data_IF_291993231206
#
_entry.id   IF_291993231206
#
_cell.length_a   1.000
_cell.length_b   1.000
_cell.length_c   1.000
_cell.angle_alpha   90.00
_cell.angle_beta   90.00
_cell.angle_gamma   90.00
#
_symmetry.space_group_name_H-M   'P 1'
#
loop_
_entity.id
_entity.type
_entity.pdbx_description
1 polymer ?
#
# COMPACT_ATOMS: atom_id res chain seq x y z
N UNK A 1 -3.31 -1.37 -35.78
CA UNK A 1 -3.07 -1.63 -34.25
C UNK A 1 -2.36 -1.65 -33.25
N UNK A 2 -1.42 -1.29 -32.36
CA UNK A 2 -0.22 -1.37 -31.96
C UNK A 2 -0.66 -2.77 -30.56
N UNK A 3 0.22 -3.52 -30.92
CA UNK A 3 0.17 -5.06 -30.51
C UNK A 3 0.33 -4.22 -28.90
N UNK A 4 -0.23 -4.40 -27.88
CA UNK A 4 0.15 -3.60 -26.72
C UNK A 4 0.91 -4.97 -26.07
N UNK A 5 1.46 -4.31 -24.89
CA UNK A 5 2.25 -5.17 -23.62
C UNK A 5 2.08 -6.96 -23.45
N UNK A 6 0.44 -7.37 -23.49
CA UNK A 6 0.53 -8.43 -23.74
C UNK A 6 1.30 -9.45 -24.64
N UNK A 7 1.38 -8.86 -25.37
CA UNK A 7 2.17 -9.60 -26.56
C UNK A 7 3.50 -10.12 -26.67
N UNK A 8 4.03 -9.63 -25.31
CA UNK A 8 5.64 -10.45 -24.62
C UNK A 8 4.64 -11.44 -23.66
N UNK A 9 5.09 -12.80 -23.99
CA UNK A 9 4.34 -13.63 -23.58
C UNK A 9 5.06 -13.91 -22.68
N UNK A 10 5.93 -13.43 -21.85
CA UNK A 10 6.37 -13.49 -20.01
C UNK A 10 6.10 -12.68 -19.58
N UNK A 11 5.88 -11.23 -20.22
CA UNK A 11 5.15 -10.35 -19.30
C UNK A 11 3.70 -10.95 -18.80
N UNK A 12 2.92 -11.75 -19.87
CA UNK A 12 1.27 -11.70 -19.69
C UNK A 12 1.71 -12.83 -19.09
N UNK A 13 2.38 -13.65 -18.95
CA UNK A 13 2.51 -14.94 -17.94
C UNK A 13 3.17 -14.75 -16.55
N UNK A 14 3.79 -13.74 -16.51
CA UNK A 14 4.01 -13.18 -15.41
C UNK A 14 3.00 -12.23 -14.47
N UNK A 15 2.33 -11.74 -15.32
CA UNK A 15 0.97 -10.85 -14.62
C UNK A 15 -0.56 -11.83 -14.29
N UNK A 16 -0.21 -12.98 -14.99
CA UNK A 16 -1.29 -13.97 -14.59
C UNK A 16 -0.88 -14.64 -13.92
N UNK A 17 -0.05 -14.85 -13.14
CA UNK A 17 0.69 -15.58 -12.12
C UNK A 17 0.38 -15.10 -10.99
N UNK A 18 1.00 -13.38 -10.97
CA UNK A 18 0.84 -12.42 -10.13
C UNK A 18 -0.25 -12.14 -9.93
N UNK A 19 -1.52 -12.20 -10.71
CA UNK A 19 -2.94 -12.04 -10.39
C UNK A 19 -3.49 -13.50 -9.35
N UNK A 20 -3.08 -14.65 -9.91
CA UNK A 20 -3.29 -15.44 -9.17
C UNK A 20 -2.98 -15.47 -7.38
N UNK A 21 -1.74 -15.54 -7.93
CA UNK A 21 -0.95 -15.58 -6.50
C UNK A 21 -1.59 -14.00 -5.64
N UNK A 22 -1.45 -13.40 -6.08
CA UNK A 22 -2.28 -12.06 -5.38
C UNK A 22 -3.75 -11.88 -4.56
N UNK A 23 -4.21 -13.61 -5.26
CA UNK A 23 -5.89 -13.63 -4.87
C UNK A 23 -5.41 -14.45 -3.70
N UNK A 24 -4.82 -15.47 -3.96
CA UNK A 24 -4.64 -16.38 -2.39
C UNK A 24 -3.63 -15.69 -1.23
N UNK A 25 -2.49 -14.28 -1.78
CA UNK A 25 -2.04 -13.42 -0.48
C UNK A 25 -3.12 -12.67 0.17
N UNK A 26 -4.66 -12.43 -0.72
CA UNK A 26 -6.00 -11.64 0.18
C UNK A 26 -6.66 -13.26 1.39
N UNK A 27 -6.43 -14.10 0.93
CA UNK A 27 -6.77 -15.48 1.59
C UNK A 27 -5.28 -15.05 2.93
N UNK A 28 -4.12 -15.07 2.93
CA UNK A 28 -3.71 -14.89 3.91
C UNK A 28 -4.01 -14.21 4.40
N UNK A 29 -3.90 -13.17 3.88
CA UNK A 29 -4.17 -11.68 4.57
C UNK A 29 -5.46 -11.53 5.22
N UNK A 30 -6.30 -12.54 4.90
CA UNK A 30 -7.98 -12.23 5.80
C UNK A 30 -7.66 -13.54 7.10
N UNK A 31 -6.97 -14.95 6.40
CA UNK A 31 -6.71 -15.97 7.80
C UNK A 31 -5.74 -15.37 8.95
N UNK A 32 -4.77 -14.76 8.77
CA UNK A 32 -3.62 -14.72 9.51
C UNK A 32 -4.11 -13.82 10.97
N UNK A 33 -4.58 -12.69 10.69
CA UNK A 33 -5.30 -12.03 11.68
C UNK A 33 -6.74 -13.18 12.20
N UNK A 34 -7.50 -13.44 11.45
CA UNK A 34 -8.65 -14.25 12.21
C UNK A 34 -7.50 -15.37 12.93
N UNK A 35 -7.18 -16.51 12.27
CA UNK A 35 -6.37 -17.12 13.37
C UNK A 35 -5.81 -16.56 14.24
N UNK A 36 -5.21 -15.38 15.02
CA UNK A 36 -4.72 -14.68 15.92
C UNK A 36 -6.01 -14.19 17.05
N UNK A 37 -6.88 -14.11 16.05
CA UNK A 37 -7.94 -13.26 16.95
C UNK A 37 -8.51 -14.67 17.25
N UNK A 38 -8.78 -15.95 16.77
CA UNK A 38 -9.37 -16.93 17.30
C UNK A 38 -8.92 -17.70 18.55
N UNK A 39 -7.63 -17.49 18.45
CA UNK A 39 -6.47 -18.14 19.68
C UNK A 39 -6.37 -17.09 20.99
N UNK A 40 -6.69 -16.12 21.10
CA UNK A 40 -6.33 -14.82 21.59
C UNK A 40 -7.85 -13.88 21.49
N UNK A 41 -8.56 -13.92 21.00
CA UNK A 41 -9.59 -13.05 21.17
C UNK A 41 -9.36 -11.75 21.24
N UNK A 42 -7.92 -11.28 21.35
CA UNK A 42 -6.80 -10.25 21.37
C UNK A 42 -6.79 -9.21 20.42
N UNK A 43 -7.33 -7.84 20.28
CA UNK A 43 -7.05 -6.83 18.93
C UNK A 43 -5.80 -6.63 19.34
N UNK A 44 -5.18 -6.47 20.14
CA UNK A 44 -3.97 -5.78 20.54
C UNK A 44 -2.70 -7.01 20.23
N UNK A 45 -3.19 -8.24 19.75
CA UNK A 45 -2.11 -9.24 19.40
C UNK A 45 -2.09 -9.40 18.11
N UNK A 46 -3.31 -8.88 17.38
CA UNK A 46 -3.83 -8.95 16.20
C UNK A 46 -2.90 -7.79 15.56
N UNK A 47 -3.04 -6.22 15.95
CA UNK A 47 -2.36 -5.25 15.80
C UNK A 47 -0.69 -5.70 16.03
N UNK A 48 -0.21 -6.56 17.02
CA UNK A 48 1.07 -6.72 17.24
C UNK A 48 1.33 -7.60 15.99
N UNK A 49 0.87 -8.28 14.91
CA UNK A 49 1.12 -9.03 14.36
C UNK A 49 1.36 -7.88 12.48
N UNK A 50 0.55 -7.28 12.79
CA UNK A 50 0.58 -6.29 11.50
C UNK A 50 1.47 -5.15 11.72
N UNK A 51 2.27 -5.10 12.92
CA UNK A 51 3.42 -4.13 13.18
C UNK A 51 4.52 -5.23 12.91
N UNK A 52 4.49 -6.24 13.30
CA UNK A 52 5.93 -7.76 13.20
C UNK A 52 5.70 -7.59 11.68
N UNK A 53 4.66 -7.59 10.74
CA UNK A 53 4.56 -7.74 9.28
C UNK A 53 5.28 -6.09 8.25
N UNK A 54 4.94 -4.89 9.36
CA UNK A 54 5.38 -4.15 8.15
C UNK A 54 6.75 -3.51 9.04
N UNK A 55 7.51 -4.16 9.80
CA UNK A 55 8.98 -3.79 10.10
C UNK A 55 10.14 -3.98 9.28
N UNK A 56 9.96 -5.32 8.44
CA UNK A 56 10.75 -5.45 7.50
C UNK A 56 11.00 -4.21 6.79
N UNK A 57 9.70 -3.71 5.78
CA UNK A 57 9.93 -2.92 4.68
C UNK A 57 10.45 -1.68 5.43
N UNK A 58 9.97 -1.28 6.54
CA UNK A 58 11.01 0.08 7.51
C UNK A 58 12.73 -0.19 7.55
N UNK A 59 13.35 -1.61 8.06
CA UNK A 59 14.36 -2.04 8.26
C UNK A 59 15.22 -2.52 6.98
N UNK A 60 14.60 -3.00 5.72
CA UNK A 60 15.45 -3.59 4.62
C UNK A 60 14.85 -2.89 3.48
N UNK A 61 14.03 -2.37 3.50
CA UNK A 61 12.83 -1.54 2.07
C UNK A 61 14.35 -0.84 1.31
N UNK A 62 15.20 -0.05 1.99
CA UNK A 62 16.63 1.11 1.13
C UNK A 62 17.56 -0.53 0.78
N UNK A 63 18.13 -1.26 1.94
CA UNK A 63 19.36 -1.72 1.86
C UNK A 63 18.28 -3.51 0.94
N UNK A 64 17.66 -3.50 0.62
CA UNK A 64 16.58 -4.72 -0.47
C UNK A 64 17.22 -4.09 -2.03
N UNK A 65 16.87 -2.49 -2.15
CA UNK A 65 17.05 -2.21 -3.23
C UNK A 65 18.70 -1.86 -3.87
N UNK A 66 19.31 -1.94 -2.79
CA UNK A 66 21.17 -1.63 -3.19
C UNK A 66 21.51 -3.44 -3.56
N UNK A 67 20.59 -4.10 -2.86
CA UNK A 67 21.06 -5.87 -2.63
C UNK A 67 20.45 -6.28 -4.16
N UNK A 68 19.39 -5.67 -4.87
CA UNK A 68 19.25 -6.72 -6.11
C UNK A 68 19.86 -5.78 -7.33
N UNK A 69 20.44 -4.92 -7.50
CA UNK A 69 21.32 -4.46 -7.80
C UNK A 69 22.38 -5.33 -8.28
N UNK A 70 22.90 -5.67 -7.47
CA UNK A 70 24.40 -6.79 -6.99
C UNK A 70 23.82 -8.23 -7.08
N UNK A 71 22.08 -8.78 -7.42
CA UNK A 71 22.26 -10.34 -7.53
C UNK A 71 21.62 -10.70 -8.56
N UNK A 72 21.82 -11.98 -8.84
CA UNK A 72 20.54 -12.43 -10.32
C UNK A 72 19.23 -12.27 -9.57
N UNK A 73 18.18 -11.25 -10.18
CA UNK A 73 17.20 -11.52 -9.79
C UNK A 73 16.05 -12.28 -9.72
N UNK A 74 16.69 -13.42 -11.34
CA UNK A 74 15.67 -14.45 -11.35
C UNK A 74 15.86 -15.58 -9.89
N UNK A 75 17.34 -15.88 -9.62
CA UNK A 75 17.23 -16.63 -8.80
C UNK A 75 16.80 -15.98 -7.04
N UNK A 76 16.96 -14.86 -6.57
CA UNK A 76 16.14 -14.45 -5.46
C UNK A 76 15.03 -14.48 -5.70
N UNK A 77 14.34 -13.80 -7.01
CA UNK A 77 12.84 -14.34 -6.85
C UNK A 77 12.38 -16.09 -6.61
N UNK A 78 12.77 -16.48 -7.24
CA UNK A 78 12.93 -18.07 -6.57
C UNK A 78 13.07 -18.91 -5.27
N UNK A 79 14.14 -17.77 -4.74
CA UNK A 79 14.10 -17.84 -3.05
C UNK A 79 12.98 -16.86 -2.17
N UNK A 80 12.77 -16.52 -3.10
CA UNK A 80 11.57 -15.51 -2.15
C UNK A 80 10.40 -16.46 -1.99
N UNK A 81 10.29 -16.76 -3.36
CA UNK A 81 8.64 -18.46 -3.37
C UNK A 81 8.82 -18.89 -2.76
N UNK A 82 10.07 -19.80 -2.95
CA UNK A 82 10.08 -21.20 -2.14
C UNK A 82 10.23 -20.81 -0.46
N UNK A 83 10.52 -19.44 0.22
CA UNK A 83 10.84 -18.93 1.05
C UNK A 83 9.49 -19.01 1.59
N UNK A 84 8.17 -18.14 1.09
CA UNK A 84 6.94 -17.67 1.08
C UNK A 84 6.22 -19.09 1.10
N UNK A 85 6.35 -20.53 0.66
CA UNK A 85 5.81 -21.27 0.28
C UNK A 85 5.63 -22.13 1.77
N UNK A 86 7.62 -22.62 1.87
CA UNK A 86 7.94 -23.09 2.99
C UNK A 86 7.66 -22.41 4.70
N UNK A 87 7.37 -21.12 4.68
CA UNK A 87 6.62 -20.38 5.96
C UNK A 87 5.49 -20.51 6.26
N UNK A 88 4.75 -20.12 4.87
CA UNK A 88 2.95 -20.60 4.47
C UNK A 88 3.04 -22.28 5.31
N UNK A 89 3.41 -22.73 4.92
CA UNK A 89 3.37 -24.23 5.26
C UNK A 89 3.22 -25.07 6.30
N UNK A 90 4.74 -23.88 7.23
CA UNK A 90 4.76 -23.93 8.41
C UNK A 90 3.94 -23.85 9.56
N UNK A 91 2.89 -22.59 9.04
CA UNK A 91 1.81 -22.68 9.89
C UNK A 91 0.64 -24.27 10.12
N UNK A 92 0.52 -24.19 9.03
CA UNK A 92 -0.31 -25.48 9.39
C UNK A 92 -0.11 -26.48 9.91
N UNK A 93 1.77 -27.01 9.11
CA UNK A 93 2.10 -28.62 10.16
C UNK A 93 2.46 -28.07 11.17
N UNK A 94 2.60 -26.95 12.04
CA UNK A 94 3.08 -26.63 13.40
C UNK A 94 1.65 -26.77 14.07
N UNK A 95 0.75 -26.37 13.56
CA UNK A 95 -0.78 -26.93 14.78
C UNK A 95 -1.20 -28.57 14.51
N UNK A 96 -0.56 -29.48 13.75
CA UNK A 96 -1.17 -30.89 13.17
C UNK A 96 0.28 -30.98 13.92
N UNK A 97 1.50 -30.74 14.04
CA UNK A 97 2.98 -30.87 14.86
C UNK A 97 2.42 -30.54 16.57
N UNK A 98 1.27 -30.12 16.88
CA UNK A 98 1.04 -30.01 18.30
C UNK A 98 2.29 -28.80 19.06
N UNK A 99 2.96 -28.08 18.07
CA UNK A 99 4.01 -26.70 18.26
C UNK A 99 3.48 -25.46 17.94
N UNK A 100 1.99 -25.03 17.90
CA UNK A 100 1.39 -23.96 17.10
C UNK A 100 1.49 -23.06 18.22
N UNK A 101 2.24 -21.38 18.16
CA UNK A 101 2.20 -20.70 18.80
C UNK A 101 2.18 -19.25 18.63
N UNK A 102 2.01 -18.18 18.99
CA UNK A 102 1.33 -16.80 18.70
C UNK A 102 2.80 -16.16 18.12
N UNK A 103 4.25 -16.11 18.83
CA UNK A 103 5.18 -16.41 18.86
C UNK A 103 5.51 -16.55 17.65
N UNK A 104 5.69 -18.21 16.90
CA UNK A 104 5.67 -18.46 15.56
C UNK A 104 5.22 -17.86 14.84
N UNK A 105 3.57 -17.06 15.12
CA UNK A 105 3.07 -16.36 13.70
C UNK A 105 4.03 -15.26 13.69
N UNK A 106 4.31 -14.49 14.74
CA UNK A 106 5.07 -13.15 14.72
C UNK A 106 6.70 -13.86 13.48
N UNK A 107 7.24 -14.88 14.43
CA UNK A 107 8.55 -15.00 13.28
C UNK A 107 8.01 -15.09 11.88
N UNK A 108 6.84 -16.17 12.25
CA UNK A 108 6.69 -16.26 10.48
C UNK A 108 6.57 -14.98 9.28
N UNK A 109 5.25 -14.29 10.28
CA UNK A 109 5.03 -12.84 9.68
C UNK A 109 5.96 -11.70 9.81
N UNK A 110 7.08 -11.35 10.13
CA UNK A 110 8.61 -10.93 10.37
C UNK A 110 9.15 -11.51 9.20
N UNK A 111 9.38 -12.40 8.56
CA UNK A 111 9.95 -13.50 7.84
C UNK A 111 9.34 -13.12 6.33
N UNK A 112 7.90 -13.35 6.35
CA UNK A 112 7.18 -13.17 5.34
C UNK A 112 7.12 -11.45 4.47
N UNK A 113 7.30 -10.76 5.94
CA UNK A 113 7.46 -9.25 5.35
C UNK A 113 8.79 -8.99 4.73
N UNK A 114 9.78 -9.97 5.40
CA UNK A 114 11.02 -9.89 4.79
C UNK A 114 11.23 -10.03 3.76
N UNK A 115 11.04 -11.52 2.82
CA UNK A 115 10.45 -11.64 1.42
C UNK A 115 9.53 -11.07 0.92
N UNK A 116 8.34 -10.67 1.30
CA UNK A 116 8.12 -9.27 0.55
C UNK A 116 8.29 -8.08 0.29
N UNK A 117 9.44 -7.40 0.98
CA UNK A 117 10.43 -6.31 0.64
C UNK A 117 11.02 -7.09 -0.49
N UNK A 118 11.78 -7.70 -0.48
CA UNK A 118 12.90 -8.21 -1.12
C UNK A 118 12.34 -8.33 -2.92
N UNK A 119 11.21 -9.38 -2.99
CA UNK A 119 10.25 -9.49 -3.88
C UNK A 119 9.40 -8.48 -4.70
N UNK A 120 9.05 -7.61 -3.74
CA UNK A 120 8.20 -6.67 -4.27
C UNK A 120 9.23 -5.15 -4.95
N UNK A 121 10.58 -5.33 -4.50
CA UNK A 121 11.26 -4.07 -4.44
C UNK A 121 11.78 -4.47 -6.32
N UNK A 122 12.54 -6.20 -5.89
CA UNK A 122 12.78 -6.53 -7.08
C UNK A 122 12.03 -6.49 -8.86
N UNK A 123 10.58 -6.87 -8.05
CA UNK A 123 9.38 -7.09 -9.15
C UNK A 123 9.22 -5.87 -10.18
N UNK A 124 8.61 -4.98 -9.05
CA UNK A 124 8.50 -3.08 -9.90
C UNK A 124 9.71 -2.56 -10.29
N UNK A 125 10.82 -2.85 -9.96
CA UNK A 125 12.06 -1.97 -10.59
C UNK A 125 12.45 -2.76 -11.20
N UNK A 126 12.93 -4.18 -11.35
CA UNK A 126 13.89 -5.00 -12.35
C UNK A 126 12.74 -5.63 -13.62
N UNK A 127 11.44 -6.65 -12.86
CA UNK A 127 10.91 -7.64 -13.48
C UNK A 127 10.21 -6.88 -14.38
N UNK A 128 9.02 -6.04 -14.22
CA UNK A 128 8.51 -5.98 -15.18
C UNK A 128 9.30 -4.65 -16.30
N UNK A 129 9.99 -3.61 -16.05
CA UNK A 129 10.38 -3.05 -16.70
C UNK A 129 11.52 -4.17 -18.16
N UNK A 130 11.94 -5.02 -17.60
CA UNK A 130 12.82 -5.95 -18.16
C UNK A 130 11.55 -6.85 -19.14
N UNK A 131 10.52 -6.68 -19.09
CA UNK A 131 9.75 -8.00 -19.94
C UNK A 131 8.95 -7.22 -20.82
N UNK A 132 9.11 -5.83 -20.93
CA UNK A 132 8.01 -4.95 -21.81
C UNK A 132 8.93 -3.69 -22.70
N UNK A 133 8.73 -3.13 -23.80
CA UNK A 133 9.61 -2.07 -24.30
C UNK A 133 9.56 -0.62 -23.99
N UNK A 134 10.26 0.02 -23.77
CA UNK A 134 10.48 1.59 -22.86
C UNK A 134 9.06 2.05 -22.98
N UNK A 135 8.81 2.40 -24.27
CA UNK A 135 7.11 3.27 -24.73
C UNK A 135 6.23 2.05 -24.45
N UNK A 136 6.20 0.93 -23.96
CA UNK A 136 4.72 0.13 -23.47
C UNK A 136 5.40 0.26 -21.83
N UNK A 137 5.89 0.76 -21.08
CA UNK A 137 6.05 0.87 -19.50
C UNK A 137 4.33 1.54 -19.28
N UNK A 138 4.75 2.40 -19.34
CA UNK A 138 2.85 3.08 -18.67
C UNK A 138 1.87 2.11 -18.68
N UNK A 139 1.67 1.69 -20.16
CA UNK A 139 0.61 0.51 -20.30
C UNK A 139 0.70 -0.99 -19.90
N UNK A 140 2.25 -1.14 -19.57
CA UNK A 140 2.41 -2.37 -18.92
C UNK A 140 1.82 -2.68 -17.56
N UNK A 141 2.50 -1.18 -16.84
CA UNK A 141 2.14 -1.25 -15.63
C UNK A 141 0.89 -1.05 -15.15
N UNK A 142 -0.08 -0.64 -15.79
CA UNK A 142 -1.46 0.05 -15.92
C UNK A 142 -2.20 -1.40 -15.95
N UNK A 143 -1.83 -2.62 -17.07
CA UNK A 143 -2.09 -3.61 -16.71
C UNK A 143 -1.60 -4.98 -15.63
N UNK A 144 -0.41 -4.61 -15.24
CA UNK A 144 0.24 -5.13 -13.78
C UNK A 144 -1.00 -4.73 -12.46
N UNK A 145 -0.69 -3.50 -12.31
CA UNK A 145 -2.13 -3.18 -11.29
C UNK A 145 -3.30 -3.40 -11.40
N UNK A 146 -3.57 -3.69 -12.57
CA UNK A 146 -4.81 -3.87 -12.84
C UNK A 146 -5.31 -5.29 -12.25
N UNK A 147 -3.87 -6.04 -12.44
CA UNK A 147 -4.18 -7.68 -12.12
C UNK A 147 -4.22 -7.62 -10.41
N UNK A 148 -3.19 -6.42 -9.98
CA UNK A 148 -3.06 -6.88 -8.19
C UNK A 148 -4.52 -6.17 -7.82
N UNK A 149 -5.08 -5.37 -8.59
CA UNK A 149 -6.17 -4.60 -7.99
C UNK A 149 -7.96 -5.79 -7.54
N UNK A 150 -7.84 -6.35 -9.16
CA UNK A 150 -8.40 -7.54 -9.51
C UNK A 150 -8.40 -8.31 -8.44
N UNK A 151 -7.29 -9.10 -7.84
CA UNK A 151 -7.06 -9.81 -6.88
C UNK A 151 -7.33 -9.02 -5.42
N UNK A 152 -7.03 -8.02 -4.99
CA UNK A 152 -7.46 -7.49 -4.20
C UNK A 152 -8.80 -7.27 -3.51
N UNK A 153 -9.74 -7.20 -4.61
CA UNK A 153 -11.46 -6.91 -4.99
C UNK A 153 -11.99 -8.36 -4.50
N UNK A 154 -11.39 -9.43 -5.29
CA UNK A 154 -11.92 -11.22 -5.64
C UNK A 154 -11.40 -12.02 -4.23
N UNK A 155 -9.69 -11.56 -3.87
CA UNK A 155 -9.45 -12.29 -3.08
C UNK A 155 -10.02 -12.46 -2.01
N UNK A 156 -10.51 -11.24 -1.07
CA UNK A 156 -11.15 -11.57 0.28
C UNK A 156 -12.40 -12.31 0.56
N UNK A 157 -13.17 -12.30 -0.66
CA UNK A 157 -14.58 -13.07 -0.71
C UNK A 157 -14.23 -14.50 -1.29
N UNK A 158 -13.18 -15.21 -1.72
CA UNK A 158 -12.25 -16.10 -1.98
C UNK A 158 -11.94 -16.85 -0.81
N UNK A 159 -11.15 -15.31 -0.11
CA UNK A 159 -10.40 -15.90 1.15
C UNK A 159 -12.15 -16.55 2.06
N UNK A 160 -12.62 -15.87 2.64
CA UNK A 160 -13.92 -15.81 3.20
C UNK A 160 -14.67 -17.67 3.54
N UNK A 161 -14.66 -17.88 1.38
CA UNK A 161 -15.39 -18.68 1.50
C UNK A 161 -14.24 -20.00 1.48
N UNK A 162 -13.29 -20.09 1.46
CA UNK A 162 -12.12 -20.83 1.59
C UNK A 162 -11.41 -21.27 3.10
N UNK A 163 -11.85 -20.08 4.24
CA UNK A 163 -11.22 -20.23 5.35
C UNK A 163 -13.14 -21.00 6.19
N UNK A 164 -13.88 -20.87 5.34
CA UNK A 164 -15.51 -21.41 5.58
C UNK A 164 -15.40 -22.63 5.58
N UNK A 165 -14.63 -23.01 4.54
CA UNK A 165 -14.93 -24.14 4.13
C UNK A 165 -13.81 -25.50 4.73
N UNK A 166 -12.57 -25.23 4.70
CA UNK A 166 -11.67 -26.08 5.34
C UNK A 166 -10.91 -25.10 6.35
N UNK A 167 -11.20 -23.89 7.26
CA UNK A 167 -10.45 -23.67 8.18
C UNK A 167 -9.60 -22.54 8.03
N UNK A 168 -9.19 -21.55 9.13
CA UNK A 168 -8.29 -20.49 8.90
C UNK A 168 -6.47 -21.70 8.81
N UNK A 169 -7.15 -22.51 9.85
CA UNK A 169 -5.56 -23.05 9.46
C UNK A 169 -5.38 -24.08 8.00
N UNK A 170 -6.09 -24.85 7.60
CA UNK A 170 -5.94 -25.36 6.11
C UNK A 170 -5.89 -24.20 5.00
N UNK A 171 -6.54 -23.32 5.14
CA UNK A 171 -6.52 -22.23 4.34
C UNK A 171 -5.24 -21.74 4.27
N UNK A 172 -4.07 -21.91 4.63
CA UNK A 172 -2.65 -21.90 4.35
C UNK A 172 -1.99 -22.57 3.16
N UNK A 173 -3.16 -23.80 3.54
CA UNK A 173 -1.98 -24.41 2.14
C UNK A 173 -2.51 -23.81 0.78
N UNK A 174 -3.89 -23.73 0.64
CA UNK A 174 -4.07 -22.84 -0.60
C UNK A 174 -3.56 -21.34 -0.58
N UNK A 175 -2.80 -20.59 0.17
CA UNK A 175 -2.02 -19.68 0.11
C UNK A 175 -0.65 -19.99 -0.37
N UNK A 176 -0.64 -21.56 0.47
CA UNK A 176 1.36 -21.65 -0.12
C UNK A 176 1.23 -22.05 -1.46
N UNK A 177 0.31 -22.87 -2.71
CA UNK A 177 0.27 -23.38 -3.15
C UNK A 177 -0.16 -21.82 -4.50
N UNK A 178 -0.10 -20.83 -4.15
CA UNK A 178 -0.59 -19.80 -5.08
C UNK A 178 0.81 -19.22 -5.36
N UNK A 179 1.66 -19.55 -4.46
CA UNK A 179 3.27 -19.30 -5.06
C UNK A 179 4.19 -20.34 -5.86
N UNK A 180 2.79 -21.43 -6.51
CA UNK A 180 3.57 -22.19 -7.02
C UNK A 180 3.74 -21.60 -8.81
N UNK A 181 2.88 -20.87 -8.84
CA UNK A 181 2.51 -20.57 -10.52
C UNK A 181 3.92 -19.71 -10.64
N UNK A 182 4.34 -18.51 -9.88
CA UNK A 182 5.30 -17.88 -10.35
C UNK A 182 6.59 -18.28 -9.85
N UNK A 183 6.49 -18.95 -9.23
CA UNK A 183 8.04 -20.36 -9.09
C UNK A 183 8.11 -20.78 -10.47
N UNK A 184 7.20 -21.35 -10.95
CA UNK A 184 7.27 -22.50 -11.90
C UNK A 184 7.66 -21.34 -13.34
N UNK A 185 7.28 -20.43 -13.40
CA UNK A 185 7.89 -19.29 -14.09
C UNK A 185 9.04 -18.62 -13.91
N UNK A 186 9.29 -18.28 -12.90
CA UNK A 186 10.71 -18.23 -12.56
C UNK A 186 11.77 -19.13 -13.19
N UNK A 187 11.31 -20.02 -12.35
CA UNK A 187 12.21 -21.54 -13.04
C UNK A 187 12.54 -21.70 -14.67
N UNK A 188 11.00 -20.99 -15.16
CA UNK A 188 11.28 -21.37 -16.74
C UNK A 188 11.31 -19.94 -17.81
N UNK A 189 11.55 -19.13 -16.74
CA UNK A 189 12.11 -17.69 -17.56
C UNK A 189 13.98 -17.88 -17.76
N UNK A 190 14.06 -17.01 -18.92
CA UNK A 190 15.26 -16.78 -19.38
C UNK A 190 15.71 -15.96 -18.30
N UNK A 191 17.01 -15.97 -17.89
CA UNK A 191 17.97 -14.98 -16.71
C UNK A 191 17.74 -13.16 -17.37
N UNK A 192 16.98 -12.59 -16.58
CA UNK A 192 16.97 -10.84 -16.54
C UNK A 192 18.03 -10.62 -16.67
N UNK A 193 18.57 -9.86 -17.66
CA UNK A 193 19.28 -8.72 -18.33
C UNK A 193 20.15 -8.45 -16.84
N UNK A 194 21.56 -8.77 -16.50
CA UNK A 194 22.07 -7.72 -15.99
C UNK A 194 22.41 -6.33 -16.36
N UNK A 195 22.13 -5.47 -16.11
CA UNK A 195 22.75 -4.12 -16.14
C UNK A 195 23.96 -4.01 -15.41
N UNK A 196 25.36 -4.36 -16.42
CA UNK A 196 26.50 -4.58 -15.59
C UNK A 196 26.65 -3.71 -14.31
N UNK A 197 26.56 -4.59 -12.84
CA UNK A 197 27.15 -3.51 -11.56
C UNK A 197 28.22 -3.20 -11.65
N UNK A 198 29.21 -3.13 -12.72
CA UNK A 198 30.46 -2.41 -13.06
C UNK A 198 30.63 -1.09 -13.12
N UNK A 199 29.54 -0.71 -13.29
CA UNK A 199 29.56 1.06 -13.74
C UNK A 199 28.67 1.84 -12.39
N UNK A 200 28.31 1.00 -11.29
CA UNK A 200 27.46 1.52 -9.79
C UNK A 200 28.60 2.14 -9.23
N UNK A 201 28.36 3.99 -9.10
CA UNK A 201 29.34 4.22 -8.07
C UNK A 201 29.25 3.55 -6.86
N UNK A 202 30.21 3.56 -5.57
CA UNK A 202 29.96 3.02 -4.59
C UNK A 202 28.82 3.84 -3.29
N UNK A 203 27.76 2.92 -3.36
CA UNK A 203 26.71 3.35 -2.33
C UNK A 203 28.14 3.48 -0.77
N UNK A 204 28.28 4.71 -0.61
CA UNK A 204 28.77 4.97 0.77
C UNK A 204 27.72 5.29 2.00
N UNK A 205 27.80 4.74 3.11
CA UNK A 205 27.31 4.90 4.35
C UNK A 205 27.01 6.78 4.44
N UNK A 206 28.11 7.57 4.15
CA UNK A 206 27.87 8.80 4.24
C UNK A 206 27.03 9.75 3.42
N UNK A 207 27.04 8.90 1.73
CA UNK A 207 26.58 9.57 0.81
C UNK A 207 24.78 9.38 0.88
N UNK A 208 24.28 7.93 1.23
CA UNK A 208 22.93 7.53 1.40
C UNK A 208 22.70 8.26 2.84
N UNK A 209 23.28 8.69 4.19
CA UNK A 209 22.61 9.56 5.10
C UNK A 209 22.22 11.02 4.34
N UNK A 210 23.51 11.57 3.69
CA UNK A 210 23.49 12.61 3.00
C UNK A 210 22.24 12.89 1.96
N UNK A 211 21.70 12.37 0.96
CA UNK A 211 21.27 12.06 0.27
C UNK A 211 19.49 11.78 0.53
N UNK A 212 19.20 10.97 1.94
CA UNK A 212 18.25 11.04 2.72
C UNK A 212 18.20 12.31 3.44
N UNK A 213 18.96 13.04 4.12
CA UNK A 213 18.88 14.69 4.63
C UNK A 213 18.11 15.59 3.33
N UNK A 214 18.53 15.31 2.24
CA UNK A 214 18.65 16.51 1.65
C UNK A 214 17.24 16.52 0.96
N UNK A 215 16.77 15.22 0.89
CA UNK A 215 15.35 14.64 0.92
C UNK A 215 14.66 15.44 1.52
N UNK A 216 14.74 15.09 2.68
CA UNK A 216 14.00 15.08 4.33
C UNK A 216 13.99 17.25 4.46
N UNK A 217 15.35 17.79 4.29
CA UNK A 217 15.06 18.70 3.78
C UNK A 217 14.61 19.83 3.11
N UNK A 218 14.62 19.35 1.03
CA UNK A 218 13.33 19.45 0.41
C UNK A 218 11.85 19.28 0.69
N UNK A 219 11.53 18.78 1.31
CA UNK A 219 10.23 18.18 2.11
C UNK A 219 9.75 18.99 2.58
N UNK A 220 10.48 19.43 3.56
CA UNK A 220 10.31 20.66 4.63
C UNK A 220 10.33 22.03 4.02
N UNK A 221 10.90 22.70 3.28
CA UNK A 221 11.68 23.87 2.46
C UNK A 221 9.99 23.93 1.43
N UNK A 222 9.60 22.71 0.57
CA UNK A 222 7.92 23.11 0.26
C UNK A 222 6.93 22.81 0.71
N UNK A 223 6.29 24.32 1.02
CA UNK A 223 5.60 24.68 1.94
C UNK A 223 3.96 23.03 1.71
N UNK A 224 3.94 23.42 0.44
CA UNK A 224 2.97 22.13 0.06
C UNK A 224 2.99 20.58 0.08
N UNK A 225 4.35 20.19 0.42
CA UNK A 225 4.77 19.35 0.65
C UNK A 225 5.01 18.49 2.10
N UNK A 226 5.50 19.81 2.68
CA UNK A 226 5.24 19.48 4.18
C UNK A 226 4.09 19.29 4.76
N UNK A 227 3.29 20.37 4.79
CA UNK A 227 1.76 19.63 4.99
C UNK A 227 1.09 19.03 4.65
N UNK A 228 1.53 18.53 3.49
CA UNK A 228 0.87 17.05 2.72
C UNK A 228 1.34 15.85 3.57
N UNK A 229 2.90 15.92 3.89
CA UNK A 229 3.10 14.80 4.80
C UNK A 229 2.65 15.41 6.20
N UNK A 230 2.37 16.14 6.89
CA UNK A 230 1.81 16.29 8.40
C UNK A 230 0.32 16.09 8.42
N UNK A 231 -0.44 16.53 7.37
CA UNK A 231 -1.59 16.36 7.20
C UNK A 231 -2.25 14.32 7.15
N UNK A 232 -1.18 14.05 6.36
CA UNK A 232 -1.32 13.04 5.71
C UNK A 232 -0.92 11.73 6.54
N UNK A 233 0.07 12.33 7.79
CA UNK A 233 1.45 11.45 8.83
C UNK A 233 -0.31 11.70 10.50
N UNK A 234 -1.21 12.62 10.27
CA UNK A 234 -1.94 12.80 11.46
C UNK A 234 -3.15 11.57 11.22
N UNK A 235 -3.63 11.66 9.99
CA UNK A 235 -4.71 11.11 9.41
C UNK A 235 -4.48 9.30 9.42
N UNK A 236 -2.99 8.89 9.13
CA UNK A 236 -2.80 7.76 9.05
C UNK A 236 -2.37 6.95 10.13
N UNK A 237 -2.40 7.47 11.34
CA UNK A 237 -2.47 7.22 13.10
C UNK A 237 -4.23 6.52 13.34
N UNK A 238 -4.78 7.05 12.78
CA UNK A 238 -5.95 6.11 12.73
C UNK A 238 -6.39 5.56 11.16
N UNK A 239 -5.59 5.46 10.44
CA UNK A 239 -5.84 4.88 9.34
C UNK A 239 -5.65 3.52 9.05
N UNK A 240 -4.72 2.76 9.58
CA UNK A 240 -4.53 1.18 8.89
C UNK A 240 -4.98 0.65 9.50
N UNK A 241 -5.13 0.78 11.72
CA UNK A 241 -5.82 0.06 12.60
C UNK A 241 -6.93 -0.30 12.20
N UNK A 242 -8.12 0.77 11.41
CA UNK A 242 -8.96 0.58 11.10
C UNK A 242 -9.24 -1.26 10.34
N UNK A 243 -8.66 -1.55 9.58
CA UNK A 243 -8.36 -2.25 8.81
C UNK A 243 -8.43 -3.66 10.20
N UNK A 244 -7.47 -3.55 11.00
CA UNK A 244 -7.37 -4.52 12.11
C UNK A 244 -8.35 -4.51 12.70
N UNK A 245 -9.19 -3.01 13.38
CA UNK A 245 -10.41 -3.11 14.38
C UNK A 245 -11.60 -3.23 13.74
N UNK A 246 -11.74 -3.32 12.18
CA UNK A 246 -13.61 -4.10 11.47
C UNK A 246 -13.49 -5.23 12.08
N UNK A 247 -11.93 -5.71 11.30
CA UNK A 247 -12.06 -7.64 11.44
C UNK A 247 -12.28 -7.79 12.95
N UNK A 248 -11.31 -6.85 13.87
CA UNK A 248 -11.85 -7.69 15.63
C UNK A 248 -13.39 -7.61 15.87
N UNK A 249 -14.23 -6.27 15.26
CA UNK A 249 -15.94 -5.93 15.50
C UNK A 249 -16.59 -6.73 15.41
N UNK A 250 -16.42 -6.95 13.52
CA UNK A 250 -17.32 -8.61 13.02
C UNK A 250 -16.65 -9.70 13.49
N UNK A 251 -15.92 -10.55 13.63
CA UNK A 251 -14.77 -11.03 14.08
C UNK A 251 -15.98 -11.75 16.11
N UNK A 252 -15.35 -10.33 16.70
CA UNK A 252 -15.26 -10.84 18.30
C UNK A 252 -16.14 -10.23 18.56
N UNK A 253 -17.02 -9.26 18.60
CA UNK A 253 -17.95 -8.36 18.97
C UNK A 253 -19.08 -8.92 18.30
N UNK A 254 -19.64 -9.28 17.05
CA UNK A 254 -20.60 -9.46 16.39
C UNK A 254 -20.52 -11.06 15.63
N UNK A 255 -19.40 -11.82 16.36
CA UNK A 255 -19.77 -13.29 16.00
C UNK A 255 -20.10 -13.50 15.27
N UNK A 256 -19.35 -12.89 13.32
CA UNK A 256 -20.36 -13.31 12.45
C UNK A 256 -18.74 -14.11 11.96
N UNK A 257 -19.99 -14.65 11.12
CA UNK A 257 -19.13 -16.06 10.21
C UNK A 257 -17.93 -15.55 9.06
N UNK A 258 -16.74 -16.22 8.75
CA UNK A 258 -15.88 -16.22 7.48
C UNK A 258 -16.48 -15.79 6.51
N UNK A 259 -17.41 -16.38 5.79
CA UNK A 259 -17.97 -16.09 4.67
C UNK A 259 -18.88 -14.57 4.61
N UNK A 260 -19.59 -14.18 5.71
CA UNK A 260 -19.97 -12.82 6.14
C UNK A 260 -18.54 -11.62 6.20
N UNK A 261 -17.69 -12.36 6.87
CA UNK A 261 -16.74 -10.96 6.71
C UNK A 261 -16.14 -10.70 5.36
N UNK A 262 -16.07 -12.01 4.90
CA UNK A 262 -15.15 -11.89 3.40
C UNK A 262 -16.26 -10.96 2.53
N UNK A 263 -17.48 -11.45 2.37
CA UNK A 263 -18.09 -10.59 1.44
C UNK A 263 -18.49 -9.10 1.99
N UNK A 264 -18.76 -9.00 3.38
CA UNK A 264 -18.63 -7.48 3.91
C UNK A 264 -17.27 -6.68 3.36
N UNK A 265 -15.92 -7.45 3.45
CA UNK A 265 -14.93 -6.56 3.25
C UNK A 265 -14.40 -6.33 1.31
N UNK A 266 -15.44 -7.52 0.51
CA UNK A 266 -14.76 -7.36 -0.96
C UNK A 266 -15.76 -6.80 -1.60
N UNK A 267 -17.17 -6.57 -0.88
CA UNK A 267 -18.26 -5.18 -1.41
C UNK A 267 -17.87 -3.82 -0.89
N UNK A 268 -16.67 -3.49 0.44
CA UNK A 268 -16.33 -2.66 0.46
C UNK A 268 -15.04 -2.27 -0.57
N UNK A 269 -13.98 -3.22 -0.90
CA UNK A 269 -13.20 -3.05 -2.25
C UNK A 269 -13.71 -2.74 -3.49
N UNK A 270 -14.77 -3.51 -3.66
CA UNK A 270 -15.40 -2.79 -5.06
C UNK A 270 -15.85 -2.10 -4.94
N UNK A 271 -16.41 -1.14 -3.83
CA UNK A 271 -17.13 -0.17 -3.49
C UNK A 271 -15.93 0.98 -3.61
N UNK A 272 -15.01 0.81 -2.88
CA UNK A 272 -13.44 1.37 -2.91
C UNK A 272 -12.94 1.75 -4.25
N UNK A 273 -12.93 1.08 -5.04
CA UNK A 273 -12.55 1.21 -6.94
C UNK A 273 -13.61 1.74 -7.46
N UNK A 274 -14.95 1.88 -7.40
CA UNK A 274 -15.91 2.35 -7.85
C UNK A 274 -15.74 3.68 -7.29
N UNK A 275 -15.54 4.23 -6.38
CA UNK A 275 -15.24 5.41 -5.76
C UNK A 275 -14.16 6.17 -6.21
N UNK A 276 -12.75 5.33 -6.00
CA UNK A 276 -11.72 5.85 -6.98
C UNK A 276 -11.99 6.54 -8.56
N UNK A 277 -12.60 5.54 -9.05
CA UNK A 277 -12.81 5.89 -10.31
C UNK A 277 -13.91 7.39 -10.44
N UNK A 278 -14.31 7.52 -9.63
CA UNK A 278 -15.36 8.84 -9.17
C UNK A 278 -14.17 10.17 -9.35
N UNK A 279 -14.03 9.64 -8.33
CA UNK A 279 -12.85 10.55 -7.75
C UNK A 279 -12.54 11.54 -8.85
N UNK A 280 -11.76 11.45 -9.15
CA UNK A 280 -11.19 12.35 -10.76
C UNK A 280 -12.27 12.96 -11.31
N UNK A 281 -13.23 12.81 -11.32
CA UNK A 281 -14.29 13.37 -12.00
C UNK A 281 -15.16 14.29 -10.63
N UNK A 282 -14.91 14.29 -9.53
CA UNK A 282 -15.86 15.13 -8.61
C UNK A 282 -14.96 15.91 -8.02
N UNK A 283 -13.32 15.82 -8.38
CA UNK A 283 -12.24 17.05 -8.49
C UNK A 283 -12.33 18.20 -9.46
N UNK A 284 -13.16 17.74 -10.30
CA UNK A 284 -13.05 18.52 -11.95
C UNK A 284 -13.70 19.99 -11.68
N UNK A 285 -12.93 21.03 -12.21
CA UNK A 285 -13.27 22.08 -11.85
C UNK A 285 -13.03 23.05 -10.33
N UNK A 286 -12.83 21.63 -9.37
CA UNK A 286 -12.47 22.06 -7.99
C UNK A 286 -10.62 22.67 -7.91
N UNK A 287 -10.82 23.25 -7.29
CA UNK A 287 -9.01 23.79 -6.19
C UNK A 287 -8.82 22.41 -6.09
N UNK A 288 -7.53 21.90 -6.07
CA UNK A 288 -7.25 20.54 -5.75
C UNK A 288 -7.05 20.85 -4.25
N UNK A 289 -6.70 21.44 -3.83
CA UNK A 289 -6.42 21.82 -2.14
C UNK A 289 -7.85 21.40 -1.46
N UNK A 290 -9.21 22.25 -1.90
CA UNK A 290 -10.00 21.91 -1.73
C UNK A 290 -10.76 20.89 -1.67
N UNK A 291 -10.25 19.87 -2.94
CA UNK A 291 -10.83 18.76 -3.05
C UNK A 291 -9.91 17.49 -1.67
N UNK A 292 -8.64 17.68 -1.63
CA UNK A 292 -8.08 17.31 -0.64
C UNK A 292 -8.57 17.20 0.61
N UNK A 293 -8.93 18.50 1.25
CA UNK A 293 -9.61 19.01 2.52
C UNK A 293 -11.16 17.94 2.49
N UNK A 294 -11.90 17.77 1.78
CA UNK A 294 -13.41 17.78 1.40
C UNK A 294 -13.14 15.75 1.75
N UNK A 295 -12.17 15.58 1.40
CA UNK A 295 -12.50 14.29 0.86
C UNK A 295 -11.02 13.21 2.28
N UNK A 296 -10.53 14.33 2.78
CA UNK A 296 -9.97 13.56 3.94
C UNK A 296 -10.87 13.83 5.47
N UNK A 297 -11.86 15.38 4.81
CA UNK A 297 -13.00 15.31 6.14
C UNK A 297 -13.93 14.24 6.15
N UNK A 298 -14.09 13.88 4.56
CA UNK A 298 -15.47 13.05 4.59
C UNK A 298 -14.89 11.75 4.90
N UNK A 299 -13.76 11.52 4.81
CA UNK A 299 -13.03 9.97 5.57
C UNK A 299 -12.98 10.06 7.42
N UNK A 300 -12.39 11.49 7.92
CA UNK A 300 -12.89 11.81 9.35
C UNK A 300 -14.81 11.36 9.91
N UNK A 301 -15.42 11.79 9.26
CA UNK A 301 -16.44 12.01 9.44
C UNK A 301 -17.03 10.21 9.29
N UNK A 302 -16.61 10.09 7.86
CA UNK A 302 -17.19 8.48 7.74
C UNK A 302 -16.96 7.50 9.06
N UNK A 303 -15.81 7.59 9.23
CA UNK A 303 -14.61 6.31 10.58
C UNK A 303 -15.82 7.42 12.17
N UNK A 304 -15.59 8.15 12.42
CA UNK A 304 -16.52 9.14 13.61
C UNK A 304 -17.93 8.19 13.66
N UNK A 305 -18.99 8.24 12.11
CA UNK A 305 -20.29 7.90 12.09
C UNK A 305 -20.42 6.73 12.58
N UNK A 306 -19.13 5.51 12.08
CA UNK A 306 -18.72 4.15 12.83
C UNK A 306 -18.82 3.77 14.75
N UNK A 307 -18.56 5.29 15.13
CA UNK A 307 -18.66 5.02 16.22
C UNK A 307 -19.85 4.92 17.01
N UNK A 308 -20.92 5.69 16.51
CA UNK A 308 -21.99 6.12 16.81
C UNK A 308 -23.18 4.68 16.31
N UNK A 309 -22.67 3.86 15.73
CA UNK A 309 -23.81 2.91 14.62
C UNK A 309 -23.41 1.19 15.94
N UNK A 310 -24.03 0.39 16.28
CA UNK A 310 -24.45 -0.99 16.86
C UNK A 310 -24.44 -1.84 15.49
N UNK A 311 -24.94 -1.62 14.98
CA UNK A 311 -25.35 -2.80 13.40
C UNK A 311 -23.76 -2.98 12.53
N UNK A 312 -23.26 -3.96 12.84
CA UNK A 312 -22.44 -4.24 12.14
C UNK A 312 -22.79 -3.73 10.53
N UNK A 313 -23.48 -4.17 9.76
CA UNK A 313 -23.31 -3.09 8.79
C UNK A 313 -23.70 -1.58 8.43
N UNK A 314 -23.95 -1.21 9.03
CA UNK A 314 -23.57 0.41 8.99
C UNK A 314 -22.41 0.51 9.62
N UNK A 315 -21.59 0.14 10.45
CA UNK A 315 -19.81 -0.05 10.69
C UNK A 315 -18.99 -0.45 9.34
N UNK A 316 -20.00 -1.37 8.70
CA UNK A 316 -18.81 -1.70 7.39
C UNK A 316 -19.20 -0.40 6.39
N UNK A 317 -20.60 -0.09 6.78
CA UNK A 317 -20.86 1.21 5.56
C UNK A 317 -19.84 2.06 5.82
N UNK A 318 -19.68 2.25 7.00
CA UNK A 318 -19.17 3.64 7.43
C UNK A 318 -16.88 3.45 7.14
N UNK A 319 -17.17 2.23 7.12
CA UNK A 319 -15.51 2.07 6.92
C UNK A 319 -15.41 2.27 5.45
N UNK A 320 -16.59 1.57 4.96
CA UNK A 320 -16.71 1.79 3.26
C UNK A 320 -16.23 3.10 2.94
N UNK A 321 -16.84 4.18 3.14
CA UNK A 321 -16.88 5.02 3.25
C UNK A 321 -16.01 6.33 3.51
N UNK A 322 -15.37 5.46 4.58
CA UNK A 322 -13.98 6.57 5.12
C UNK A 322 -12.81 5.70 3.90
N UNK A 323 -12.67 4.51 3.07
CA UNK A 323 -11.73 3.94 2.48
C UNK A 323 -11.84 4.57 0.56
N UNK A 324 -13.29 4.73 0.53
CA UNK A 324 -13.46 5.10 -0.57
C UNK A 324 -12.55 6.63 -0.46
N UNK A 325 -13.18 7.39 0.42
CA UNK A 325 -12.60 8.77 0.69
C UNK A 325 -11.51 9.36 1.07
N UNK A 326 -10.58 8.00 1.51
CA UNK A 326 -9.02 8.01 1.42
C UNK A 326 -8.38 7.65 0.19
N UNK A 327 -9.07 7.03 -0.60
CA UNK A 327 -8.36 6.21 -1.67
C UNK A 327 -8.49 7.86 -2.40
N UNK A 328 -9.42 8.10 -2.70
CA UNK A 328 -9.77 9.70 -3.42
C UNK A 328 -8.21 10.62 -3.09
N UNK A 329 -8.01 10.86 -1.50
CA UNK A 329 -7.18 11.90 -1.02
C UNK A 329 -5.96 11.42 -1.46
N UNK A 330 -5.50 9.86 -1.63
CA UNK A 330 -4.15 9.36 -2.18
C UNK A 330 -3.71 10.32 -3.48
N UNK A 331 -5.00 9.62 -4.45
CA UNK A 331 -4.98 10.11 -5.91
C UNK A 331 -4.55 11.47 -5.93
N UNK A 332 -4.95 12.80 -5.19
CA UNK A 332 -4.89 14.02 -5.39
C UNK A 332 -3.70 14.32 -4.69
N UNK A 333 -3.03 13.39 -3.39
CA UNK A 333 -1.85 13.96 -2.60
C UNK A 333 -0.60 13.23 -3.74
N UNK A 334 -0.70 12.76 -4.86
CA UNK A 334 0.23 11.76 -5.21
C UNK A 334 1.16 13.20 -6.48
N UNK A 335 -0.51 14.38 -6.91
CA UNK A 335 -0.22 15.24 -7.78
C UNK A 335 0.87 16.03 -7.65
N UNK A 336 0.99 16.89 -6.60
CA UNK A 336 1.96 18.01 -6.23
C UNK A 336 3.36 17.02 -5.91
N UNK A 337 3.62 16.03 -5.43
CA UNK A 337 4.48 14.83 -5.36
C UNK A 337 4.98 15.16 -6.76
N UNK A 338 4.32 15.10 -7.84
CA UNK A 338 4.78 14.14 -9.31
C UNK A 338 5.24 15.99 -9.91
N UNK A 339 4.41 16.49 -9.37
CA UNK A 339 4.29 18.18 -10.48
C UNK A 339 5.51 18.96 -10.12
N UNK A 340 5.26 19.36 -8.56
CA UNK A 340 6.50 20.49 -8.05
C UNK A 340 7.35 20.00 -7.67
N UNK A 341 7.95 18.79 -7.86
CA UNK A 341 8.91 18.33 -7.62
C UNK A 341 10.22 17.87 -8.93
N UNK A 342 11.18 18.70 -8.86
CA UNK A 342 12.14 18.48 -9.91
C UNK A 342 12.81 17.02 -10.37
N UNK A 343 12.98 16.68 -11.28
CA UNK A 343 13.24 15.06 -11.47
C UNK A 343 13.89 14.73 -10.75
N UNK A 344 15.45 15.74 -10.96
CA UNK A 344 16.23 15.04 -10.14
C UNK A 344 16.36 15.14 -8.40
N UNK A 345 15.17 15.24 -7.82
CA UNK A 345 15.06 15.39 -6.54
C UNK A 345 14.12 14.70 -6.31
N UNK A 346 13.13 13.61 -7.46
CA UNK A 346 12.15 13.07 -6.86
C UNK A 346 12.03 11.86 -6.28
N UNK A 347 12.71 10.87 -6.46
CA UNK A 347 13.14 9.85 -5.64
C UNK A 347 13.49 10.39 -4.26
N UNK A 348 14.93 11.06 -4.05
CA UNK A 348 14.81 11.65 -2.42
C UNK A 348 13.93 11.97 -1.58
N UNK A 349 13.19 12.78 -2.08
CA UNK A 349 11.99 13.49 -1.63
C UNK A 349 10.98 12.49 -1.68
N UNK A 350 10.22 12.19 -2.60
CA UNK A 350 9.63 10.78 -2.13
C UNK A 350 9.77 9.52 -1.42
N UNK A 351 11.03 9.01 -1.40
CA UNK A 351 11.77 8.58 -0.15
C UNK A 351 11.51 9.01 1.02
N UNK A 352 12.21 10.39 1.64
CA UNK A 352 11.72 10.85 2.39
C UNK A 352 10.42 11.18 2.81
N UNK A 353 9.28 11.32 2.20
CA UNK A 353 7.96 11.50 2.34
C UNK A 353 7.14 9.82 2.90
N UNK A 354 7.88 9.25 2.06
CA UNK A 354 6.98 7.72 1.99
C UNK A 354 7.79 7.10 3.58
N UNK A 355 8.88 7.74 3.78
CA UNK A 355 9.21 6.71 5.35
C UNK A 355 8.54 7.05 6.16
N UNK A 356 7.98 8.95 6.64
CA UNK A 356 7.22 9.29 7.54
C UNK A 356 5.81 8.54 7.36
N UNK A 357 5.22 8.53 6.14
CA UNK A 357 4.21 8.13 6.27
C UNK A 357 4.03 6.63 6.79
N UNK A 358 5.49 5.90 6.10
CA UNK A 358 5.09 4.77 6.74
C UNK A 358 5.26 4.31 8.50
N UNK A 359 5.82 4.86 8.82
CA UNK A 359 5.85 5.18 10.46
C UNK A 359 4.94 5.37 10.92
N UNK A 360 4.05 6.36 10.75
CA UNK A 360 2.75 6.67 10.86
C UNK A 360 1.91 5.83 11.17
N UNK A 361 1.18 5.19 9.72
CA UNK A 361 1.10 4.15 9.06
C UNK A 361 0.96 2.72 10.10
N UNK A 362 2.38 2.39 10.53
CA UNK A 362 2.72 1.08 11.04
C UNK A 362 2.26 1.31 12.86
N UNK A 363 2.42 2.51 13.54
CA UNK A 363 2.04 2.91 14.33
C UNK A 363 0.58 3.17 14.83
N UNK A 364 -0.43 2.87 13.73
CA UNK A 364 -1.93 2.86 13.47
C UNK A 364 -2.58 1.98 14.05
N UNK A 365 -2.44 0.57 13.69
CA UNK A 365 -2.59 -0.87 14.55
C UNK A 365 -2.38 -0.68 16.12
N UNK A 366 -1.08 -0.31 16.65
CA UNK A 366 -1.31 -0.22 17.69
C UNK A 366 -2.07 0.57 18.33
N UNK A 367 -1.82 2.56 18.07
CA UNK A 367 -2.84 3.16 18.53
C UNK A 367 -4.09 2.84 18.97
N UNK A 368 -4.71 1.80 17.70
CA UNK A 368 -6.23 1.74 17.83
C UNK A 368 -6.47 0.64 18.53
N UNK A 369 -5.95 -0.32 18.54
CA UNK A 369 -5.47 -1.21 19.72
C UNK A 369 -6.08 -1.10 20.86
N UNK A 370 -4.63 0.06 21.18
CA UNK A 370 -4.43 0.53 22.97
C UNK A 370 -5.66 1.21 23.17
N UNK A 371 -6.54 2.32 22.31
CA UNK A 371 -7.99 2.70 22.43
C UNK A 371 -8.87 1.78 22.75
N UNK A 372 -9.34 0.45 22.28
CA UNK A 372 -10.23 -0.78 22.38
C UNK A 372 -9.52 -1.29 23.42
N UNK A 373 -8.56 -1.56 24.51
CA UNK A 373 -8.47 -2.01 25.43
C UNK A 373 -8.81 -1.51 26.43
N UNK A 374 -8.00 -0.01 26.61
CA UNK A 374 -8.73 1.09 27.93
C UNK A 374 -9.94 2.04 27.65
N UNK A 375 -10.89 1.34 26.50
CA UNK A 375 -12.36 2.21 26.24
C UNK A 375 -13.23 1.04 25.82
N UNK A 376 -13.24 1.36 23.89
CA UNK A 376 -13.93 0.53 23.47
C UNK A 376 -13.70 0.77 21.84
N UNK A 377 -14.55 -0.35 20.99
CA UNK A 377 -14.33 -0.13 19.55
C UNK A 377 -14.72 0.82 18.82
N UNK A 378 -15.58 1.36 19.37
CA UNK A 378 -16.64 2.81 19.69
C UNK A 378 -15.87 4.19 19.93
N UNK A 379 -15.12 4.06 20.84
CA UNK A 379 -13.59 4.67 21.15
C UNK A 379 -12.35 5.02 19.84
N UNK A 380 -12.28 3.29 19.58
CA UNK A 380 -11.30 3.55 18.32
C UNK A 380 -11.39 4.23 17.07
N UNK A 381 -12.79 3.88 16.62
CA UNK A 381 -13.48 4.48 15.70
C UNK A 381 -13.55 5.70 15.75
N UNK A 382 -13.58 6.35 17.17
CA UNK A 382 -14.32 8.06 16.93
C UNK A 382 -12.55 8.72 16.95
N UNK A 383 -11.81 8.50 17.66
CA UNK A 383 -10.14 7.99 17.88
C UNK A 383 -9.43 8.60 16.17
N UNK A 384 -9.64 7.69 15.49
CA UNK A 384 -9.65 7.51 14.50
C UNK A 384 -9.80 8.57 13.28
N UNK A 385 -11.64 8.61 13.78
CA UNK A 385 -12.04 9.72 12.48
C UNK A 385 -12.11 10.74 13.22
N UNK A 386 -11.23 11.74 14.21
CA UNK A 386 -10.98 12.47 15.09
C UNK A 386 -9.53 12.86 14.32
N UNK A 387 -8.50 12.12 14.50
CA UNK A 387 -7.36 12.41 13.92
C UNK A 387 -7.59 12.99 12.20
N UNK A 388 -8.42 12.14 11.24
CA UNK A 388 -8.87 12.13 9.98
C UNK A 388 -9.43 13.94 9.83
N UNK A 389 -10.16 14.18 11.46
CA UNK A 389 -11.13 15.79 11.00
C UNK A 389 -9.65 16.41 11.24
N UNK A 390 -9.10 16.17 12.35
CA UNK A 390 -8.14 17.09 12.66
C UNK A 390 -6.58 17.52 11.49
N UNK A 391 -6.72 16.84 10.89
CA UNK A 391 -5.83 16.51 9.60
C UNK A 391 -6.38 17.29 8.59
N UNK A 392 -7.77 17.53 8.33
CA UNK A 392 -8.39 18.35 7.76
C UNK A 392 -8.32 19.30 8.26
N UNK A 393 -8.57 19.99 9.41
CA UNK A 393 -8.26 21.25 9.92
C UNK A 393 -7.21 21.83 9.74
N UNK A 394 -6.25 21.22 10.12
CA UNK A 394 -4.29 21.41 9.98
C UNK A 394 -4.40 21.93 8.24
N UNK A 395 -4.98 20.96 7.48
CA UNK A 395 -4.93 21.08 5.78
C UNK A 395 -5.41 22.33 5.45
N UNK A 396 -6.59 22.67 6.37
CA UNK A 396 -8.22 24.04 5.97
C UNK A 396 -6.80 25.40 6.19
N UNK A 397 -6.20 25.44 7.21
CA UNK A 397 -5.13 26.68 7.62
C UNK A 397 -3.99 26.69 7.30
N UNK A 398 -3.68 25.81 6.21
CA UNK A 398 -2.11 25.93 5.22
C UNK A 398 -1.96 26.12 4.43
N UNK A 399 -0.89 26.65 3.45
CA UNK A 399 -1.19 26.81 2.03
C UNK A 399 -1.77 25.50 1.04
N UNK A 400 -2.02 24.33 1.77
CA UNK A 400 -2.70 23.09 1.13
C UNK A 400 -4.05 23.95 0.71
N UNK A 401 -4.78 24.62 1.30
CA UNK A 401 -6.08 25.05 0.90
C UNK A 401 -5.80 25.56 -0.22
N UNK A 402 -5.09 26.69 -0.88
CA UNK A 402 -4.78 26.99 -1.79
C UNK A 402 -4.68 26.63 -3.16
N UNK A 403 -3.85 25.19 -2.73
CA UNK A 403 -3.18 24.16 -3.87
C UNK A 403 -4.15 24.13 -4.94
N UNK A 404 -3.84 24.85 -6.13
CA UNK A 404 -4.67 24.59 -7.67
C UNK A 404 -3.20 23.64 -8.25
N UNK A 405 -3.20 23.40 -9.30
CA UNK A 405 -2.96 22.71 -10.39
C UNK A 405 -2.67 23.84 -10.96
N UNK A 406 -1.85 24.70 -11.53
CA UNK A 406 -1.60 25.75 -12.46
C UNK A 406 -1.33 24.78 -13.72
N UNK A 407 -2.26 24.48 -14.64
CA UNK A 407 -1.81 24.33 -16.29
C UNK A 407 -1.07 24.94 -16.68
N UNK A 408 0.13 24.69 -17.23
CA UNK A 408 1.34 25.08 -17.58
C UNK A 408 0.73 25.82 -19.02
N UNK A 409 0.95 27.24 -18.69
CA UNK A 409 0.83 28.34 -19.94
C UNK A 409 1.09 28.57 -20.85
N UNK A 410 -0.28 28.07 -22.04
CA UNK A 410 0.21 27.53 -23.17
C UNK A 410 1.33 28.46 -23.76
N UNK A 411 1.54 29.55 -23.28
CA UNK A 411 2.63 30.89 -23.89
C UNK A 411 3.74 30.53 -23.42
N UNK A 412 4.01 29.66 -21.96
CA UNK A 412 5.69 29.26 -21.82
C UNK A 412 5.82 27.85 -22.32
N UNK A 413 5.33 27.43 -22.74
CA UNK A 413 5.29 26.30 -23.60
C UNK A 413 5.92 26.71 -25.16
N UNK A 414 5.55 27.43 -25.52
CA UNK A 414 5.25 27.78 -26.85
C UNK A 414 6.60 28.63 -27.11
N UNK A 415 6.72 29.83 -25.85
CA UNK A 415 8.38 30.44 -25.60
C UNK A 415 9.22 29.70 -25.72
N UNK A 416 9.46 28.28 -24.72
CA UNK A 416 10.13 27.46 -24.42
C UNK A 416 10.57 26.97 -25.55
N UNK A 417 9.65 26.45 -26.37
CA UNK A 417 9.41 26.12 -28.16
C UNK A 417 10.30 27.00 -29.16
N UNK A 418 9.77 27.93 -28.90
CA UNK A 418 10.43 28.84 -29.91
C UNK A 418 12.07 29.98 -29.18
N UNK A 419 12.83 29.22 -28.37
CA UNK A 419 14.07 29.64 -28.25
C UNK A 419 13.94 31.16 -27.88
N UNK A 420 12.63 31.90 -27.87
CA UNK A 420 12.56 33.56 -27.76
C UNK A 420 12.67 33.94 -26.18
N UNK A 421 13.85 33.92 -25.59
CA UNK A 421 14.61 34.56 -24.38
C UNK A 421 14.98 36.00 -24.83
N UNK A 422 13.90 36.47 -25.16
CA UNK A 422 14.45 37.89 -25.88
C UNK A 422 14.44 38.80 -24.69
N UNK A 423 14.96 38.87 -23.55
CA UNK A 423 15.54 40.28 -23.21
C UNK A 423 14.56 41.27 -22.33
N UNK A 424 14.35 41.37 -21.63
CA UNK A 424 13.21 41.93 -20.80
C UNK A 424 14.72 42.70 -19.24
N UNK A 425 15.76 43.50 -20.00
CA UNK A 425 16.64 43.89 -19.33
C UNK A 425 16.97 45.50 -20.15
N UNK A 426 16.04 46.30 -20.17
CA UNK A 426 16.60 47.88 -20.30
C UNK A 426 14.68 48.42 -20.69
N UNK A 427 14.48 49.54 -19.90
CA UNK A 427 13.94 50.50 -20.22
C UNK A 427 13.11 51.14 -18.76
N UNK A 428 13.68 51.91 -18.49
CA UNK A 428 13.46 53.25 -16.91
C UNK A 428 12.65 53.08 -16.20
#
# INVERSE_FOLDING_TARGET
MRRGPLRHKWFAAFTAATGLGGIADEVARLALPLLVLDITHSIAAAATLRVVQSLPYILFGAPAGALIDRVDKRRLLIACDISSIALTVAIPLSAIGGVFSIELLYVIGFMLGTVEVLWGVTTDFSVVPSLVEEHELTDANAIFFAADRAARIIGPTLGGFAIAAIGNVSAMWIAALAFLPTLALFYLMPPILEISAAQLAPLTVRNVVHEIGDGFAFVWRLKVLRWLLVAMSIANLGGVGLRTLILYVLREEHHLDEVTIGLALSVSGGLTIIGSLLAPRLAQNRPMGHSMIAVILASGLSALAGAFTGDWRLITLCFTGREIAWQAFIIYAFIPRQRDVPANMRGRANGAFRTVVLISNSASPAVLSFIVLVASSAAAFAVAGALAVASAAVATFTPLRDYAVREPDVGEVARAATGDETVAASGE
#
